data_IF_300218735544
#
_entry.id   IF_300218735544
#
_cell.length_a   1.000
_cell.length_b   1.000
_cell.length_c   1.000
_cell.angle_alpha   90.00
_cell.angle_beta   90.00
_cell.angle_gamma   90.00
#
_symmetry.space_group_name_H-M   'P 1'
#
loop_
_entity.id
_entity.type
_entity.pdbx_description
1 polymer ?
#
# COMPACT_ATOMS: atom_id res chain seq x y z
N UNK A 1 28.55 -59.24 -50.09
CA UNK A 1 27.19 -59.81 -51.11
C UNK A 1 25.91 -59.12 -50.09
N UNK A 2 25.21 -57.77 -50.54
CA UNK A 2 24.00 -57.35 -50.45
C UNK A 2 23.75 -55.95 -50.26
N UNK A 3 23.33 -55.25 -51.64
CA UNK A 3 23.22 -54.12 -51.64
C UNK A 3 21.16 -54.33 -50.87
N UNK A 4 21.30 -52.44 -50.49
CA UNK A 4 19.75 -52.68 -50.51
C UNK A 4 19.64 -50.99 -50.33
N UNK A 5 19.12 -50.26 -51.41
CA UNK A 5 18.89 -49.04 -51.32
C UNK A 5 17.43 -49.00 -50.48
N UNK A 6 17.91 -47.37 -50.14
CA UNK A 6 16.19 -47.07 -49.14
C UNK A 6 15.70 -46.98 -50.05
N UNK A 7 14.45 -47.39 -49.56
CA UNK A 7 12.66 -47.01 -50.28
C UNK A 7 12.08 -46.26 -49.26
N UNK A 8 11.77 -44.79 -49.46
CA UNK A 8 10.55 -44.06 -49.25
C UNK A 8 9.98 -44.22 -47.66
N UNK A 9 10.12 -43.27 -46.64
CA UNK A 9 9.54 -43.04 -45.68
C UNK A 9 8.88 -41.66 -46.91
N UNK A 10 7.63 -41.87 -46.57
CA UNK A 10 6.53 -40.60 -47.29
C UNK A 10 5.73 -40.20 -45.76
N UNK A 11 5.91 -38.51 -45.18
CA UNK A 11 5.30 -37.87 -44.04
C UNK A 11 6.37 -38.15 -42.98
N UNK A 12 7.58 -37.36 -43.38
CA UNK A 12 8.25 -36.81 -41.96
C UNK A 12 8.30 -34.87 -42.55
N UNK A 13 7.44 -34.33 -42.45
CA UNK A 13 7.39 -32.83 -42.74
C UNK A 13 8.04 -32.37 -41.10
N UNK A 14 9.12 -31.63 -41.32
CA UNK A 14 9.41 -30.49 -40.50
C UNK A 14 10.33 -30.71 -38.73
N UNK A 15 11.25 -31.65 -38.77
CA UNK A 15 12.04 -31.06 -37.26
C UNK A 15 12.83 -30.04 -38.36
N UNK A 16 12.58 -28.89 -38.58
CA UNK A 16 13.69 -27.94 -38.84
C UNK A 16 13.63 -26.52 -38.30
N UNK A 17 13.47 -26.51 -36.92
CA UNK A 17 13.90 -25.50 -36.21
C UNK A 17 14.77 -25.28 -34.84
N UNK A 18 15.67 -26.33 -34.89
CA UNK A 18 16.47 -26.05 -33.99
C UNK A 18 18.40 -25.92 -34.47
N UNK A 19 18.20 -25.69 -35.06
CA UNK A 19 19.45 -24.78 -35.53
C UNK A 19 19.62 -23.59 -36.16
N UNK A 20 19.45 -22.71 -36.18
CA UNK A 20 18.97 -20.84 -36.24
C UNK A 20 19.01 -20.26 -35.00
N UNK A 21 19.06 -20.53 -33.86
CA UNK A 21 19.21 -19.50 -32.93
C UNK A 21 20.48 -19.48 -32.01
N UNK A 22 21.68 -19.93 -32.79
CA UNK A 22 22.88 -19.27 -31.83
C UNK A 22 23.70 -18.79 -32.96
N UNK A 23 23.78 -17.30 -33.38
CA UNK A 23 24.52 -16.67 -34.66
C UNK A 23 23.25 -15.18 -34.94
N UNK A 24 22.99 -14.71 -33.30
CA UNK A 24 22.54 -13.40 -33.26
C UNK A 24 22.35 -12.69 -32.62
N UNK A 25 23.20 -12.51 -31.46
CA UNK A 25 23.56 -12.12 -30.06
C UNK A 25 25.62 -11.71 -29.94
N UNK A 26 25.61 -11.31 -30.37
CA UNK A 26 27.27 -10.83 -31.12
C UNK A 26 26.99 -9.09 -31.20
N UNK A 27 25.96 -8.35 -31.18
CA UNK A 27 26.64 -7.07 -30.80
C UNK A 27 25.70 -6.52 -30.24
N UNK A 28 25.50 -6.32 -28.65
CA UNK A 28 25.01 -5.81 -27.73
C UNK A 28 25.77 -5.28 -26.75
N UNK A 29 27.28 -4.69 -27.39
CA UNK A 29 28.17 -4.46 -26.44
C UNK A 29 27.71 -3.03 -26.37
N UNK A 30 27.52 -2.07 -25.37
CA UNK A 30 27.70 -0.87 -24.93
C UNK A 30 28.86 0.21 -25.12
N UNK A 31 29.14 0.24 -26.25
CA UNK A 31 30.34 0.94 -26.75
C UNK A 31 30.66 2.20 -25.90
N UNK A 32 31.30 2.04 -24.65
CA UNK A 32 31.14 3.44 -23.68
C UNK A 32 32.20 4.44 -24.53
N UNK A 33 31.79 5.57 -25.42
CA UNK A 33 32.24 6.39 -26.28
C UNK A 33 33.80 7.22 -24.91
N UNK A 34 35.05 7.37 -26.23
CA UNK A 34 35.99 7.97 -24.93
C UNK A 34 35.68 9.46 -24.26
N UNK A 35 34.25 10.04 -24.63
CA UNK A 35 33.68 11.07 -23.91
C UNK A 35 33.58 10.41 -22.15
N UNK A 36 32.86 9.35 -21.65
CA UNK A 36 32.80 9.14 -20.80
C UNK A 36 33.52 8.38 -19.78
N UNK A 37 35.06 7.69 -20.64
CA UNK A 37 36.22 7.36 -19.90
C UNK A 37 37.02 8.62 -19.32
N UNK A 38 36.74 10.34 -20.46
CA UNK A 38 37.55 11.22 -19.68
C UNK A 38 36.55 11.90 -18.60
N UNK A 39 35.19 11.45 -19.00
CA UNK A 39 34.29 12.11 -17.42
C UNK A 39 35.23 11.85 -16.34
N UNK A 40 35.56 10.29 -16.29
CA UNK A 40 35.68 9.41 -14.93
C UNK A 40 37.40 9.89 -14.49
N UNK A 41 37.99 10.10 -15.14
CA UNK A 41 39.54 10.85 -15.23
C UNK A 41 39.35 12.34 -14.67
N UNK A 42 38.51 12.60 -15.00
CA UNK A 42 38.72 14.15 -14.31
C UNK A 42 38.52 14.40 -12.93
N UNK A 43 37.50 13.65 -12.39
CA UNK A 43 37.29 13.45 -10.81
C UNK A 43 38.54 13.27 -9.71
N UNK A 44 39.76 12.97 -10.80
CA UNK A 44 41.07 12.71 -9.66
C UNK A 44 42.05 13.80 -9.60
N UNK A 45 42.09 14.90 -10.32
CA UNK A 45 42.98 15.98 -10.33
C UNK A 45 42.22 17.54 -10.22
N UNK A 46 42.06 17.19 -8.98
CA UNK A 46 41.75 18.55 -7.66
C UNK A 46 42.51 18.43 -6.61
N UNK A 47 43.67 18.69 -6.59
CA UNK A 47 44.50 17.92 -5.77
C UNK A 47 45.68 18.72 -5.41
N UNK A 48 46.34 20.21 -6.11
CA UNK A 48 47.75 20.75 -5.76
C UNK A 48 47.64 21.85 -6.69
N UNK A 49 47.52 23.11 -5.02
CA UNK A 49 48.40 24.08 -5.39
C UNK A 49 48.49 24.34 -3.85
N UNK A 50 50.00 24.91 -3.63
CA UNK A 50 50.33 24.36 -2.05
C UNK A 50 50.44 26.52 -1.68
N UNK A 51 50.67 26.63 -0.45
CA UNK A 51 51.65 27.38 0.61
C UNK A 51 51.36 26.93 1.72
N UNK A 52 52.44 27.29 2.00
CA UNK A 52 52.93 27.40 3.52
C UNK A 52 52.60 28.70 5.06
N UNK A 53 52.45 27.65 6.07
CA UNK A 53 52.89 28.50 7.10
C UNK A 53 51.77 29.21 8.73
N UNK A 54 52.22 28.71 9.66
CA UNK A 54 51.28 29.33 10.75
C UNK A 54 50.40 28.41 11.56
N UNK A 55 51.39 28.08 12.62
CA UNK A 55 50.60 27.30 13.65
C UNK A 55 49.84 27.72 13.99
N UNK A 56 48.21 26.53 14.25
CA UNK A 56 47.91 26.37 15.70
C UNK A 56 46.94 25.02 15.28
N UNK A 57 47.00 24.23 16.08
CA UNK A 57 46.64 23.04 16.78
C UNK A 57 45.39 22.32 16.58
N UNK A 58 44.39 22.80 15.06
CA UNK A 58 43.28 22.14 15.41
C UNK A 58 42.89 20.74 15.45
N UNK A 59 42.35 20.07 15.88
CA UNK A 59 42.08 18.43 15.79
C UNK A 59 41.85 18.35 13.77
N UNK A 60 42.64 18.03 13.32
CA UNK A 60 42.06 17.51 11.67
C UNK A 60 41.55 16.14 12.26
N UNK A 61 40.31 16.28 11.57
CA UNK A 61 38.84 15.99 11.42
C UNK A 61 39.76 15.02 10.46
N UNK A 62 39.79 13.48 10.50
CA UNK A 62 40.70 12.69 9.51
C UNK A 62 39.39 12.01 8.37
N UNK A 63 39.84 12.50 6.91
CA UNK A 63 38.71 12.16 6.34
C UNK A 63 37.82 10.85 6.17
N UNK A 64 36.80 10.50 5.03
CA UNK A 64 36.28 9.15 5.45
C UNK A 64 37.17 8.39 4.86
N UNK A 65 37.23 7.29 6.04
CA UNK A 65 38.03 5.92 5.83
C UNK A 65 37.51 5.05 4.94
N UNK A 66 38.21 4.73 4.46
CA UNK A 66 37.66 3.39 3.44
C UNK A 66 37.55 2.28 4.14
N UNK A 67 36.55 1.16 3.75
CA UNK A 67 36.26 -0.06 4.84
C UNK A 67 37.45 -0.82 4.95
N UNK A 68 38.32 -0.86 4.54
CA UNK A 68 39.56 -1.62 4.89
C UNK A 68 40.82 -0.93 5.48
N UNK A 69 40.31 0.26 5.73
CA UNK A 69 41.08 1.46 6.84
C UNK A 69 40.14 1.03 8.25
N UNK A 70 39.28 0.54 8.53
CA UNK A 70 38.61 0.64 9.43
C UNK A 70 39.25 -0.57 10.53
N UNK A 71 39.37 -0.17 12.13
CA UNK A 71 39.43 -1.28 12.81
C UNK A 71 38.35 -2.32 13.23
N UNK A 72 38.78 -3.47 13.51
CA UNK A 72 37.63 -4.06 13.79
C UNK A 72 36.26 -3.77 14.19
N UNK A 73 36.66 -3.31 15.37
CA UNK A 73 35.47 -2.10 15.94
C UNK A 73 34.63 -1.50 15.13
N UNK A 74 35.01 -0.58 14.45
CA UNK A 74 34.81 0.55 13.54
C UNK A 74 33.75 -0.26 12.18
N UNK A 75 34.62 -1.56 11.83
CA UNK A 75 33.66 -2.77 10.84
C UNK A 75 32.44 -2.97 11.49
N UNK A 76 32.66 -3.72 12.51
CA UNK A 76 31.17 -4.23 13.29
C UNK A 76 30.37 -3.21 13.29
N UNK A 77 30.51 -1.65 13.67
CA UNK A 77 29.44 -0.83 13.85
C UNK A 77 28.62 -0.34 12.64
N UNK A 78 30.08 -0.79 11.79
CA UNK A 78 29.60 -0.28 10.25
C UNK A 78 28.65 -1.77 9.39
N UNK A 79 28.83 -2.38 9.78
CA UNK A 79 27.80 -3.65 9.48
C UNK A 79 26.41 -3.68 9.96
N UNK A 80 26.20 -3.22 11.53
CA UNK A 80 25.36 -2.62 12.41
C UNK A 80 24.75 -1.87 11.33
N UNK A 81 24.63 -0.91 10.92
CA UNK A 81 24.38 0.50 10.64
C UNK A 81 24.01 0.39 9.36
N UNK A 82 24.53 -0.66 8.48
CA UNK A 82 24.40 -0.87 7.35
C UNK A 82 22.98 -2.33 7.26
N UNK A 83 22.86 -3.48 8.24
CA UNK A 83 21.88 -4.17 8.52
C UNK A 83 20.67 -3.16 9.25
N UNK A 84 20.85 -1.95 9.89
CA UNK A 84 19.87 -1.16 10.57
C UNK A 84 19.36 -0.80 8.94
N UNK A 85 20.28 0.06 8.16
CA UNK A 85 19.68 1.51 7.19
C UNK A 85 18.47 -0.03 5.80
N UNK A 86 18.96 -1.22 5.55
CA UNK A 86 18.12 -1.92 5.08
C UNK A 86 16.63 -2.17 5.58
N UNK A 87 16.78 -2.60 7.00
CA UNK A 87 15.82 -3.11 7.82
C UNK A 87 14.55 -1.74 7.76
N UNK A 88 15.01 -0.36 7.88
CA UNK A 88 14.37 0.83 7.92
C UNK A 88 13.62 1.09 6.53
N UNK A 89 14.53 0.51 5.76
CA UNK A 89 14.16 1.10 4.05
C UNK A 89 12.95 0.14 4.19
N UNK A 90 13.33 -0.90 4.62
CA UNK A 90 12.14 -2.23 4.06
C UNK A 90 10.90 -2.07 4.82
N UNK A 91 10.89 -1.52 6.29
CA UNK A 91 9.81 -1.08 6.93
C UNK A 91 9.13 -0.06 6.79
N UNK A 92 10.01 1.19 5.93
CA UNK A 92 9.30 2.27 4.99
C UNK A 92 8.32 1.88 3.48
N UNK A 93 9.43 1.37 2.90
CA UNK A 93 8.84 0.53 1.86
C UNK A 93 7.60 -0.07 1.87
N UNK A 94 7.32 -1.01 3.33
CA UNK A 94 6.41 -1.40 3.20
C UNK A 94 4.88 -0.75 3.44
N UNK A 95 5.43 0.38 4.46
CA UNK A 95 4.12 1.05 4.81
C UNK A 95 3.76 2.14 3.49
N UNK A 96 4.98 2.78 2.95
CA UNK A 96 4.41 3.26 1.34
C UNK A 96 3.37 2.14 0.61
N UNK A 97 4.32 1.35 0.22
CA UNK A 97 3.35 0.48 -0.67
C UNK A 97 2.01 0.16 -0.20
N UNK A 98 1.44 -0.51 0.99
CA UNK A 98 0.31 -0.71 1.68
C UNK A 98 -1.01 0.75 1.80
N UNK A 99 0.20 2.27 2.06
CA UNK A 99 -0.58 3.34 2.03
C UNK A 99 -1.39 3.65 0.53
N UNK A 100 -0.16 3.59 -0.21
CA UNK A 100 -0.56 4.00 -1.56
C UNK A 100 -0.67 4.92 -2.16
N UNK A 101 -2.45 5.62 -2.79
CA UNK A 101 -2.49 6.82 -3.06
C UNK A 101 -2.99 7.43 -1.88
N UNK A 102 -2.79 7.16 -0.62
CA UNK A 102 -3.22 7.75 0.75
C UNK A 102 -1.50 8.25 1.40
N UNK A 103 -0.82 7.85 1.43
CA UNK A 103 0.53 8.12 1.59
C UNK A 103 0.75 9.98 1.09
N UNK A 104 1.31 10.59 2.38
CA UNK A 104 1.92 12.04 2.11
C UNK A 104 3.35 12.11 1.83
N UNK A 105 3.21 11.73 0.76
CA UNK A 105 4.51 11.26 -0.26
C UNK A 105 5.45 10.41 0.20
N UNK A 106 6.75 10.96 0.03
CA UNK A 106 7.79 10.02 0.51
C UNK A 106 8.21 9.85 1.26
N UNK A 107 8.87 8.39 2.11
CA UNK A 107 9.18 7.87 3.53
C UNK A 107 10.05 8.98 3.81
N UNK A 108 10.28 9.67 5.13
CA UNK A 108 11.14 10.26 5.57
C UNK A 108 12.19 9.43 6.51
N UNK A 109 13.23 9.61 6.41
CA UNK A 109 14.75 9.05 7.27
C UNK A 109 15.21 10.11 7.71
N UNK A 110 15.16 9.13 9.72
CA UNK A 110 16.51 9.89 10.43
C UNK A 110 17.99 8.86 9.78
N UNK A 111 19.09 9.37 9.75
CA UNK A 111 20.23 9.22 9.19
C UNK A 111 21.22 9.33 10.42
N UNK A 112 22.27 8.29 10.70
CA UNK A 112 23.15 8.59 11.28
C UNK A 112 24.57 8.42 10.40
N UNK A 113 25.97 9.12 10.88
CA UNK A 113 27.11 9.11 10.01
C UNK A 113 27.54 8.09 10.77
N UNK A 114 28.12 7.00 9.56
CA UNK A 114 29.38 5.82 10.28
C UNK A 114 30.98 5.89 9.75
N UNK A 115 31.42 5.21 10.42
CA UNK A 115 32.77 5.25 10.55
C UNK A 115 33.57 5.85 8.91
N UNK A 116 33.33 5.06 7.78
CA UNK A 116 33.36 5.47 6.79
C UNK A 116 33.08 7.04 5.99
N UNK A 117 32.42 7.71 6.92
CA UNK A 117 32.12 9.09 6.53
C UNK A 117 30.46 8.92 5.91
N UNK A 118 29.67 8.01 5.41
CA UNK A 118 28.57 7.94 5.27
C UNK A 118 27.54 7.47 5.88
N UNK A 119 26.36 7.92 5.20
CA UNK A 119 25.00 8.22 6.15
C UNK A 119 24.04 6.88 5.93
N UNK A 120 23.50 6.42 6.85
CA UNK A 120 22.93 5.17 7.18
C UNK A 120 21.46 5.73 7.96
N UNK A 121 20.50 5.37 7.38
CA UNK A 121 18.98 5.39 7.84
C UNK A 121 18.70 4.25 9.19
N UNK A 122 18.56 5.14 10.40
CA UNK A 122 18.45 4.48 11.82
C UNK A 122 17.10 4.31 12.04
N UNK A 123 15.71 5.31 11.53
CA UNK A 123 14.83 5.53 11.74
C UNK A 123 14.24 6.14 10.29
N UNK A 124 12.82 6.20 10.07
CA UNK A 124 11.98 7.05 8.90
C UNK A 124 10.41 6.72 9.35
N UNK A 125 9.70 7.22 8.95
CA UNK A 125 8.21 7.05 8.86
C UNK A 125 7.73 7.60 7.16
N UNK A 126 6.29 7.42 7.33
CA UNK A 126 5.74 7.44 6.18
C UNK A 126 4.21 8.35 6.72
N UNK A 127 4.39 9.68 6.28
CA UNK A 127 3.01 10.03 6.43
C UNK A 127 1.99 9.42 5.78
N UNK A 128 0.48 9.81 6.52
CA UNK A 128 0.02 8.95 5.97
C UNK A 128 -1.65 10.32 6.03
N UNK A 129 -2.84 10.79 4.91
CA UNK A 129 -2.94 11.06 5.18
C UNK A 129 -4.65 10.79 6.09
N UNK A 130 -5.17 11.22 7.25
CA UNK A 130 -6.06 10.83 7.75
C UNK A 130 -7.24 11.59 7.97
N UNK A 131 -7.34 12.75 7.05
CA UNK A 131 -8.84 13.28 6.71
C UNK A 131 -9.77 12.36 6.09
N UNK A 132 -11.16 12.71 6.44
CA UNK A 132 -11.86 12.12 5.79
C UNK A 132 -12.34 12.61 4.15
N UNK A 133 -12.85 12.24 3.33
CA UNK A 133 -12.91 12.62 2.09
C UNK A 133 -14.23 12.94 2.23
N UNK A 134 -14.31 14.74 1.45
CA UNK A 134 -15.22 15.66 1.97
C UNK A 134 -16.71 15.34 1.28
N UNK A 135 -17.80 15.09 1.45
CA UNK A 135 -19.39 15.08 0.88
C UNK A 135 -19.21 13.29 0.62
N UNK A 136 -18.26 12.60 0.88
CA UNK A 136 -19.05 10.98 1.06
C UNK A 136 -18.20 10.12 1.63
N UNK A 137 -18.95 9.94 2.70
CA UNK A 137 -19.11 8.88 4.07
C UNK A 137 -18.72 7.44 3.40
N UNK A 138 -18.89 7.03 2.43
CA UNK A 138 -18.16 5.46 1.76
C UNK A 138 -17.23 5.66 1.76
N UNK A 139 -16.74 6.64 0.77
CA UNK A 139 -15.07 6.90 0.78
C UNK A 139 -14.68 7.27 1.51
N UNK A 140 -14.35 7.69 2.86
CA UNK A 140 -14.10 8.24 3.87
C UNK A 140 -13.51 6.75 4.94
N UNK A 141 -14.69 5.50 4.59
CA UNK A 141 -14.60 4.31 5.27
C UNK A 141 -13.40 3.40 4.64
N UNK A 142 -13.96 3.49 3.31
CA UNK A 142 -12.97 2.43 2.71
C UNK A 142 -11.21 3.19 2.56
N UNK A 143 -11.18 4.62 2.89
CA UNK A 143 -10.03 5.57 2.78
C UNK A 143 -9.40 4.86 4.31
N UNK A 144 -10.45 5.01 5.27
CA UNK A 144 -9.71 4.51 7.06
C UNK A 144 -9.33 2.98 7.02
N UNK A 145 -10.38 2.03 6.12
CA UNK A 145 -9.76 1.10 6.17
C UNK A 145 -8.29 0.88 5.57
N UNK A 146 -8.06 1.11 4.37
CA UNK A 146 -7.03 1.81 3.89
C UNK A 146 -5.54 1.97 4.77
N UNK A 147 -5.92 2.78 5.10
CA UNK A 147 -4.67 3.92 6.12
C UNK A 147 -4.85 2.72 7.47
N UNK A 148 -5.75 2.01 7.87
CA UNK A 148 -5.45 1.23 8.90
C UNK A 148 -4.26 0.41 8.99
N UNK A 149 -4.96 -0.11 7.77
CA UNK A 149 -3.96 -1.31 6.81
C UNK A 149 -2.68 -1.23 6.77
N UNK A 150 -2.43 -0.09 6.16
CA UNK A 150 -1.48 0.40 5.90
C UNK A 150 0.02 0.95 7.20
N UNK A 151 -0.87 1.67 8.18
CA UNK A 151 -0.42 1.70 9.21
C UNK A 151 0.02 0.19 10.07
N UNK A 152 -0.35 -0.76 10.06
CA UNK A 152 0.03 -2.54 10.38
C UNK A 152 0.22 -3.18 9.27
N UNK A 153 1.03 -2.76 8.53
CA UNK A 153 1.50 -3.63 7.47
C UNK A 153 2.42 -4.37 7.73
N UNK A 154 4.01 -3.96 8.32
CA UNK A 154 5.01 -4.30 8.43
C UNK A 154 4.42 -5.75 10.27
N UNK A 155 5.77 -6.15 10.21
CA UNK A 155 5.31 -7.21 11.36
C UNK A 155 5.31 -6.03 12.39
N UNK A 156 6.38 -5.66 12.54
CA UNK A 156 6.53 -4.79 13.93
C UNK A 156 6.39 -3.65 14.03
N UNK A 157 5.21 -2.62 13.93
CA UNK A 157 4.74 -1.37 13.61
C UNK A 157 5.45 -1.04 15.02
N UNK A 158 5.75 0.49 14.63
CA UNK A 158 6.16 1.58 15.52
C UNK A 158 5.05 2.06 16.27
N UNK A 159 5.12 2.85 17.54
CA UNK A 159 4.16 3.40 18.08
C UNK A 159 3.71 4.24 17.47
N UNK A 160 3.99 5.17 16.84
CA UNK A 160 3.28 6.03 15.72
C UNK A 160 2.42 5.17 14.57
N UNK A 161 2.80 4.54 13.85
CA UNK A 161 1.88 3.78 12.97
C UNK A 161 0.72 2.69 14.17
N UNK A 162 0.99 3.00 15.42
CA UNK A 162 -0.14 2.44 15.77
C UNK A 162 -0.99 3.38 15.83
N UNK A 163 -0.24 4.46 16.39
CA UNK A 163 -1.51 5.64 16.53
C UNK A 163 -2.37 6.31 15.25
N UNK A 164 -1.39 6.10 14.19
CA UNK A 164 -2.42 6.62 12.90
C UNK A 164 -3.33 5.27 12.55
N UNK A 165 -3.26 4.06 13.25
CA UNK A 165 -3.84 3.07 12.92
C UNK A 165 -5.41 3.43 13.75
N UNK A 166 -4.67 3.61 14.78
CA UNK A 166 -5.76 3.82 15.97
C UNK A 166 -7.12 5.19 15.46
N UNK A 167 -6.62 6.15 14.99
CA UNK A 167 -7.04 7.39 14.37
C UNK A 167 -8.16 7.19 13.25
N UNK A 168 -7.30 6.00 12.14
CA UNK A 168 -8.27 5.80 11.18
C UNK A 168 -9.54 5.14 11.61
N UNK A 169 -9.25 3.98 12.48
CA UNK A 169 -10.16 3.57 13.60
C UNK A 169 -11.22 4.36 13.94
N UNK A 170 -10.97 5.53 14.39
CA UNK A 170 -12.13 6.15 14.79
C UNK A 170 -12.44 7.31 13.75
N UNK A 171 -12.15 7.38 12.44
CA UNK A 171 -12.44 7.67 11.72
C UNK A 171 -13.40 7.01 10.81
N UNK A 172 -12.86 6.02 10.82
CA UNK A 172 -13.72 4.60 10.18
C UNK A 172 -15.25 4.69 10.90
N UNK A 173 -15.26 4.49 12.12
CA UNK A 173 -16.36 4.43 12.74
C UNK A 173 -17.01 5.82 12.80
N UNK A 174 -17.24 6.58 12.90
CA UNK A 174 -17.20 8.03 12.53
C UNK A 174 -18.09 8.37 11.20
N UNK A 175 -17.30 7.90 9.88
CA UNK A 175 -18.16 7.70 8.61
C UNK A 175 -19.32 7.11 8.48
N UNK A 176 -19.09 5.36 9.08
CA UNK A 176 -19.75 4.61 9.28
C UNK A 176 -20.82 4.86 9.67
N UNK A 177 -21.13 6.09 10.95
CA UNK A 177 -22.67 6.33 11.36
C UNK A 177 -23.30 7.01 10.51
N UNK A 178 -22.19 8.23 9.70
CA UNK A 178 -22.39 9.04 8.64
C UNK A 178 -23.69 8.10 7.38
N UNK A 179 -22.73 7.52 7.12
CA UNK A 179 -23.68 6.17 6.29
C UNK A 179 -24.70 6.03 6.73
N UNK A 180 -25.35 5.33 8.18
CA UNK A 180 -26.48 5.34 8.57
C UNK A 180 -26.97 6.59 8.24
N UNK A 181 -26.81 7.52 8.93
CA UNK A 181 -27.42 8.33 9.20
C UNK A 181 -28.15 9.15 7.28
N UNK A 182 -27.15 8.96 6.40
CA UNK A 182 -27.60 9.71 5.22
C UNK A 182 -28.77 8.46 4.65
N UNK A 183 -28.50 7.03 5.19
CA UNK A 183 -29.38 5.83 4.43
C UNK A 183 -31.16 6.12 5.09
N UNK A 184 -30.64 6.38 6.10
CA UNK A 184 -31.92 6.94 6.94
C UNK A 184 -33.07 8.07 6.18
N UNK A 185 -32.44 8.69 5.97
CA UNK A 185 -32.59 10.00 5.31
C UNK A 185 -33.34 9.97 3.79
N UNK A 186 -32.81 8.86 3.12
CA UNK A 186 -32.75 8.80 1.90
C UNK A 186 -34.27 8.13 1.75
N UNK A 187 -34.18 6.88 2.40
CA UNK A 187 -35.29 6.36 2.71
C UNK A 187 -36.93 6.52 3.19
N UNK A 188 -36.74 7.93 4.25
CA UNK A 188 -37.64 8.77 4.81
C UNK A 188 -38.34 9.80 3.85
N UNK A 189 -37.14 10.53 2.64
CA UNK A 189 -37.30 11.31 1.33
C UNK A 189 -38.15 10.24 0.25
N UNK A 190 -37.31 8.74 -0.26
CA UNK A 190 -38.38 8.23 -0.79
C UNK A 190 -40.04 7.99 0.10
N UNK A 191 -39.84 7.48 0.91
CA UNK A 191 -41.22 7.24 1.84
C UNK A 191 -42.20 8.23 1.23
N UNK A 192 -41.34 9.90 1.66
CA UNK A 192 -42.37 10.81 1.48
C UNK A 192 -42.76 10.81 -0.10
N UNK A 193 -41.89 11.24 -1.07
CA UNK A 193 -42.11 10.96 -2.84
C UNK A 193 -42.85 9.84 -3.01
N UNK A 194 -43.07 8.26 -2.58
CA UNK A 194 -43.89 7.95 -2.62
C UNK A 194 -45.32 7.82 -2.64
N UNK A 195 -45.65 8.54 -0.95
CA UNK A 195 -46.99 8.84 -0.43
C UNK A 195 -47.28 10.15 -1.34
N UNK A 196 -46.78 11.16 -1.84
CA UNK A 196 -47.53 11.71 -2.47
C UNK A 196 -47.61 11.38 -3.96
N UNK A 197 -46.85 10.57 -4.55
CA UNK A 197 -47.38 10.39 -5.87
C UNK A 197 -48.44 9.39 -6.14
N UNK A 198 -48.88 8.56 -5.48
CA UNK A 198 -49.99 7.94 -4.37
C UNK A 198 -51.34 8.98 -4.19
N UNK A 199 -50.87 10.22 -3.62
CA UNK A 199 -51.95 11.03 -3.42
C UNK A 199 -52.88 11.54 -4.48
N UNK A 200 -51.94 11.97 -5.76
CA UNK A 200 -52.22 12.29 -7.22
C UNK A 200 -52.85 11.36 -8.39
N UNK A 201 -53.09 9.86 -7.97
CA UNK A 201 -52.99 9.23 -8.95
C UNK A 201 -54.42 8.32 -8.38
N UNK A 202 -54.71 8.48 -6.86
CA UNK A 202 -55.91 8.09 -5.81
C UNK A 202 -57.58 8.31 -6.54
N UNK A 203 -57.04 9.27 -7.74
CA UNK A 203 -58.89 9.43 -8.08
C UNK A 203 -59.60 8.89 -9.13
N UNK A 204 -58.27 7.83 -10.29
CA UNK A 204 -59.29 7.40 -11.08
C UNK A 204 -59.25 5.69 -11.25
N UNK A 205 -60.24 5.20 -10.30
CA UNK A 205 -61.08 4.00 -10.23
C UNK A 205 -61.72 3.60 -9.34
N UNK A 206 -61.95 4.33 -9.00
CA UNK A 206 -63.66 3.43 -8.77
C UNK A 206 -64.66 3.60 -8.54
N UNK A 207 -65.13 2.33 -9.88
CA UNK A 207 -66.72 2.03 -9.92
C UNK A 207 -66.07 0.68 -11.10
N UNK A 208 -66.26 -0.81 -10.64
CA UNK A 208 -67.12 -1.80 -11.19
C UNK A 208 -66.65 -3.44 -10.07
N UNK A 209 -68.35 -2.83 -9.69
CA UNK A 209 -68.92 -3.83 -8.61
C UNK A 209 -68.87 -5.32 -9.37
N UNK A 210 -68.71 -6.21 -8.67
CA UNK A 210 -69.37 -7.92 -8.62
C UNK A 210 -69.26 -8.68 -9.87
N UNK A 211 -68.81 -9.74 -9.90
CA UNK A 211 -69.02 -10.99 -9.44
C UNK A 211 -68.61 -12.00 -9.92
N UNK A 212 -68.55 -12.77 -9.73
CA UNK A 212 -67.83 -14.02 -9.84
C UNK A 212 -66.49 -15.39 -9.30
N UNK A 213 -66.73 -16.07 -8.60
CA UNK A 213 -66.43 -17.30 -7.72
C UNK A 213 -64.94 -17.87 -7.80
N UNK A 214 -64.54 -18.24 -7.01
CA UNK A 214 -63.71 -19.21 -6.41
C UNK A 214 -62.66 -19.91 -6.67
N UNK A 215 -61.32 -19.77 -6.23
CA UNK A 215 -60.80 -21.08 -5.69
C UNK A 215 -59.53 -20.85 -5.19
N UNK A 216 -59.20 -21.08 -4.13
CA UNK A 216 -58.37 -21.94 -3.12
C UNK A 216 -56.97 -21.50 -3.99
N UNK A 217 -56.20 -20.54 -3.20
CA UNK A 217 -54.30 -21.04 -2.55
C UNK A 217 -53.95 -20.28 -0.86
N UNK A 218 -53.88 -21.66 0.18
CA UNK A 218 -53.34 -21.18 1.14
C UNK A 218 -52.05 -20.85 1.43
N UNK A 219 -51.80 -19.72 1.87
CA UNK A 219 -51.11 -18.67 2.38
C UNK A 219 -50.48 -18.91 3.80
N UNK A 220 -49.23 -19.86 3.98
CA UNK A 220 -49.09 -20.54 5.66
C UNK A 220 -48.50 -18.85 6.04
N UNK A 221 -48.93 -18.57 6.90
CA UNK A 221 -48.59 -16.90 7.55
C UNK A 221 -47.51 -17.91 8.79
N UNK A 222 -46.21 -17.77 8.71
CA UNK A 222 -44.92 -17.85 9.79
C UNK A 222 -44.73 -17.01 10.13
N UNK A 223 -46.23 -16.26 11.35
CA UNK A 223 -45.36 -15.30 11.99
C UNK A 223 -44.42 -15.69 12.96
N UNK A 224 -42.93 -15.44 13.24
CA UNK A 224 -42.52 -15.47 14.04
C UNK A 224 -41.79 -14.03 15.00
N UNK A 225 -42.82 -14.19 16.20
CA UNK A 225 -42.51 -13.07 17.01
C UNK A 225 -41.15 -13.20 17.64
N UNK A 226 -40.26 -12.33 17.83
CA UNK A 226 -38.99 -12.41 18.81
C UNK A 226 -39.50 -12.11 20.21
N UNK A 227 -39.02 -12.04 20.78
CA UNK A 227 -39.49 -11.93 22.40
C UNK A 227 -38.71 -10.94 23.03
N UNK A 228 -39.13 -10.04 23.81
CA UNK A 228 -38.91 -8.68 24.63
C UNK A 228 -37.79 -9.11 25.26
N UNK A 229 -36.54 -8.25 25.47
CA UNK A 229 -36.01 -8.33 26.74
C UNK A 229 -36.41 -7.79 27.70
N UNK A 230 -36.44 -8.54 28.68
CA UNK A 230 -37.37 -8.30 29.95
C UNK A 230 -35.97 -6.79 30.64
N UNK A 231 -36.00 -5.54 30.69
CA UNK A 231 -35.68 -5.04 31.77
C UNK A 231 -35.65 -5.57 33.23
N UNK A 232 -34.45 -5.88 33.26
CA UNK A 232 -34.49 -5.93 34.90
C UNK A 232 -33.65 -4.92 35.88
N UNK A 233 -34.72 -4.39 36.54
CA UNK A 233 -34.54 -3.73 37.73
C UNK A 233 -33.54 -4.21 39.02
N UNK A 234 -32.70 -3.19 38.75
CA UNK A 234 -31.42 -3.43 39.75
C UNK A 234 -31.76 -2.15 40.86
N UNK A 235 -32.79 -2.32 41.65
CA UNK A 235 -32.39 -1.59 42.60
C UNK A 235 -31.42 -1.90 43.87
N UNK A 236 -30.64 -1.19 44.47
CA UNK A 236 -29.96 -1.09 45.73
C UNK A 236 -29.01 -2.33 45.87
N UNK A 237 -28.00 -1.86 46.28
CA UNK A 237 -27.35 -1.66 47.71
C UNK A 237 -25.86 -1.23 47.99
N UNK A 238 -26.14 0.33 49.00
CA UNK A 238 -25.47 0.96 49.40
C UNK A 238 -25.24 0.56 51.25
N UNK A 239 -24.34 0.43 51.36
CA UNK A 239 -23.55 0.04 52.55
C UNK A 239 -23.03 -1.12 53.26
#
# INVERSE_FOLDING_TARGET
MFVGSPGQCEDCEEETRQEAQQEEFADDRVNLSQASLNLSNRSENDSALENENGEESEPQTAGPKTELQLTEEERRLLNELKARDAEVRAHEAAHLAAAGPYANGAPTYEYQTGPDGRQYAVGGEVSIDTSPVPGNPEATVRKAQTIKRAALAPREPSAQDRQVAAQAAQLEAQARREVQAEKTEENEEAREKNNEENSENGNTRNSIESNGESSHSRRVINNFSPPTPQLGNLLNIIS
#
